data_IF_511861393111
#
_entry.id   IF_511861393111
#
_cell.length_a   1.000
_cell.length_b   1.000
_cell.length_c   1.000
_cell.angle_alpha   90.00
_cell.angle_beta   90.00
_cell.angle_gamma   90.00
#
_symmetry.space_group_name_H-M   'P 1'
#
loop_
_entity.id
_entity.type
_entity.pdbx_description
1 polymer ?
#
# COMPACT_ATOMS: atom_id res chain seq x y z
N UNK A 1 -9.40 4.17 -11.89
CA UNK A 1 -9.30 4.51 -10.59
C UNK A 1 -8.10 5.35 -10.76
N UNK A 2 -8.27 6.31 -9.61
CA UNK A 2 -7.14 6.81 -9.48
C UNK A 2 -5.91 6.68 -7.92
N UNK A 3 -5.22 6.68 -8.00
CA UNK A 3 -4.33 6.24 -7.11
C UNK A 3 -3.66 7.05 -6.32
N UNK A 4 -3.23 7.65 -5.38
CA UNK A 4 -2.53 8.99 -4.63
C UNK A 4 -1.44 8.56 -3.35
N UNK A 5 -0.65 8.36 -3.32
CA UNK A 5 0.53 8.02 -2.62
C UNK A 5 0.81 8.79 -1.34
N UNK A 6 -0.24 8.76 0.18
CA UNK A 6 0.01 9.90 0.80
C UNK A 6 1.04 9.80 1.61
N UNK A 7 1.59 8.39 1.62
CA UNK A 7 3.41 8.23 2.40
C UNK A 7 4.04 6.98 2.02
N UNK A 8 4.84 6.63 2.18
CA UNK A 8 5.39 5.54 1.11
C UNK A 8 6.68 4.68 1.98
N UNK A 9 7.01 5.30 3.02
CA UNK A 9 7.83 5.04 3.96
C UNK A 9 7.31 4.01 4.80
N UNK A 10 8.43 3.27 5.65
CA UNK A 10 8.18 2.48 6.48
C UNK A 10 8.53 2.28 8.03
N UNK A 11 8.10 1.79 9.15
CA UNK A 11 8.28 2.70 10.50
C UNK A 11 9.12 3.45 10.73
N UNK A 12 10.37 3.26 10.75
CA UNK A 12 11.88 4.30 10.31
C UNK A 12 11.93 5.22 9.90
N UNK A 13 11.08 6.08 9.13
CA UNK A 13 11.25 7.36 8.88
C UNK A 13 10.35 7.88 10.34
N UNK A 14 11.06 9.48 10.39
CA UNK A 14 11.08 10.41 11.35
C UNK A 14 10.69 11.65 10.59
N UNK A 15 9.16 12.38 11.49
CA UNK A 15 9.07 13.89 10.62
C UNK A 15 10.46 14.14 10.34
N UNK A 16 11.30 14.67 10.92
CA UNK A 16 12.70 15.20 10.88
C UNK A 16 13.27 14.82 9.68
N UNK A 17 13.37 13.58 9.34
CA UNK A 17 13.91 12.91 7.67
C UNK A 17 12.83 13.49 6.90
N UNK A 18 11.35 13.62 6.66
CA UNK A 18 10.71 13.87 5.87
C UNK A 18 10.83 15.42 5.44
N UNK A 19 11.12 16.34 6.00
CA UNK A 19 11.52 17.29 5.60
C UNK A 19 13.14 17.49 5.10
N UNK A 20 14.15 16.98 5.58
CA UNK A 20 15.41 16.94 5.36
C UNK A 20 16.21 15.90 4.60
N UNK A 21 15.45 15.21 4.15
CA UNK A 21 15.96 13.82 2.85
C UNK A 21 15.47 14.22 1.79
N UNK A 22 16.26 14.37 0.72
CA UNK A 22 15.49 14.37 -0.84
C UNK A 22 14.62 13.05 -1.09
N UNK A 23 13.56 13.34 -1.23
CA UNK A 23 11.98 11.82 -1.62
C UNK A 23 12.18 11.58 0.37
N UNK A 24 12.26 12.48 1.11
CA UNK A 24 11.74 11.98 2.61
C UNK A 24 10.23 11.35 2.55
N UNK A 25 9.94 10.05 3.39
CA UNK A 25 8.75 9.44 3.48
C UNK A 25 8.21 9.72 4.28
N UNK A 26 6.43 9.83 4.22
CA UNK A 26 6.07 9.64 5.50
C UNK A 26 6.04 8.07 5.66
N UNK A 27 4.68 7.42 6.73
CA UNK A 27 4.39 5.92 7.01
C UNK A 27 3.11 5.74 5.43
N UNK A 28 3.42 4.74 5.10
CA UNK A 28 2.41 4.25 3.83
C UNK A 28 1.19 4.69 4.33
N UNK A 29 0.59 4.93 3.44
CA UNK A 29 -0.77 5.11 3.46
C UNK A 29 -1.02 5.99 1.88
N UNK A 30 -2.18 5.49 1.78
CA UNK A 30 -2.96 5.92 -0.06
C UNK A 30 -4.51 6.32 0.05
N UNK A 31 -4.49 7.08 -1.26
CA UNK A 31 -5.89 7.45 -1.35
C UNK A 31 -6.80 7.06 -2.46
N UNK A 32 -7.56 6.54 -2.27
CA UNK A 32 -8.42 5.97 -3.96
C UNK A 32 -9.18 7.02 -4.34
N UNK A 33 -9.02 7.36 -5.77
CA UNK A 33 -10.26 8.39 -6.33
C UNK A 33 -10.72 10.02 -5.16
N UNK A 34 -9.87 9.88 -4.55
CA UNK A 34 -9.45 11.24 -3.37
C UNK A 34 -10.47 11.19 -2.33
N UNK A 35 -11.42 9.54 -2.35
CA UNK A 35 -12.41 9.29 -1.27
C UNK A 35 -12.17 8.32 -0.56
N UNK A 36 -11.48 7.06 -0.76
CA UNK A 36 -11.19 6.28 -0.08
C UNK A 36 -9.50 5.67 0.94
N UNK A 37 -9.64 6.31 1.97
CA UNK A 37 -8.07 6.34 2.36
C UNK A 37 -7.89 4.99 2.93
N UNK A 38 -6.49 4.42 2.84
CA UNK A 38 -6.27 3.06 2.79
C UNK A 38 -5.44 3.21 4.24
N UNK A 39 -4.81 2.91 5.00
CA UNK A 39 -4.12 3.07 6.26
C UNK A 39 -4.25 4.59 6.88
N UNK A 40 -5.23 4.63 8.07
CA UNK A 40 -5.00 6.38 8.69
C UNK A 40 -4.21 6.37 9.83
N UNK A 41 -2.54 6.10 9.18
CA UNK A 41 -1.53 6.03 10.38
C UNK A 41 -1.42 7.94 10.62
N UNK A 42 -0.30 8.02 11.58
CA UNK A 42 -0.16 9.16 12.46
C UNK A 42 0.42 10.64 11.27
N UNK A 43 1.01 10.13 9.83
CA UNK A 43 1.16 11.13 9.07
C UNK A 43 0.09 11.34 7.77
N UNK A 44 -0.90 10.74 8.29
CA UNK A 44 -1.98 11.28 7.72
C UNK A 44 -2.51 13.10 7.34
N UNK A 45 -2.72 13.18 8.51
CA UNK A 45 -3.18 14.96 8.54
C UNK A 45 -1.86 15.40 8.04
N UNK A 46 -0.69 15.38 7.73
CA UNK A 46 0.43 16.09 7.29
C UNK A 46 0.39 16.36 6.03
N UNK A 47 0.06 14.98 5.55
CA UNK A 47 0.29 14.52 4.12
C UNK A 47 -1.07 15.49 3.48
N UNK A 48 -2.56 15.32 4.11
CA UNK A 48 -3.89 15.75 3.51
C UNK A 48 -3.26 17.52 3.59
N UNK A 49 -2.56 18.05 4.68
CA UNK A 49 -2.33 19.02 4.62
C UNK A 49 -1.03 19.79 3.18
N UNK A 50 -0.44 19.14 3.25
CA UNK A 50 0.94 19.40 2.08
C UNK A 50 0.49 19.10 1.10
N UNK A 51 -0.55 18.11 0.65
CA UNK A 51 -1.25 17.54 -0.53
C UNK A 51 -2.44 18.58 -1.17
N UNK A 52 -2.69 19.69 0.29
CA UNK A 52 -3.94 20.33 -0.46
C UNK A 52 -5.46 19.97 -0.63
N UNK A 53 -5.26 18.16 0.17
CA UNK A 53 -6.24 17.50 0.58
C UNK A 53 -7.35 17.87 1.75
N UNK A 54 -8.27 18.39 1.09
CA UNK A 54 -9.68 18.21 2.24
C UNK A 54 -10.03 17.47 3.13
N UNK A 55 -9.96 17.35 4.48
CA UNK A 55 -10.01 16.14 5.00
C UNK A 55 -11.85 15.70 5.07
N UNK A 56 -12.60 16.81 4.47
CA UNK A 56 -14.25 16.31 4.47
C UNK A 56 -14.40 15.07 3.04
N UNK A 57 -13.24 15.75 2.45
CA UNK A 57 -13.34 14.64 0.99
C UNK A 57 -13.24 13.51 1.20
N UNK A 58 -12.61 12.98 1.97
CA UNK A 58 -12.18 11.57 2.64
C UNK A 58 -13.93 10.86 3.05
N UNK A 59 -14.35 9.87 2.51
CA UNK A 59 -15.71 9.30 3.03
C UNK A 59 -15.32 7.81 3.34
N UNK A 60 -14.44 7.20 3.03
CA UNK A 60 -14.43 5.84 3.51
C UNK A 60 -12.80 5.76 4.00
N UNK A 61 -12.36 4.68 4.94
CA UNK A 61 -11.21 4.84 5.86
C UNK A 61 -11.40 3.21 5.60
N UNK A 62 -10.10 2.37 5.35
CA UNK A 62 -9.93 1.08 5.68
C UNK A 62 -8.75 0.85 6.49
N UNK A 63 -8.20 -0.50 7.25
CA UNK A 63 -6.94 0.19 7.71
C UNK A 63 -6.77 -2.10 7.06
N UNK A 64 -5.22 -1.81 6.78
CA UNK A 64 -4.74 -3.22 6.44
C UNK A 64 -4.31 -4.01 7.98
N UNK A 65 -3.52 -3.31 8.80
CA UNK A 65 -3.40 -3.48 10.09
C UNK A 65 -3.24 -3.07 10.75
N UNK A 66 -3.15 -3.21 12.50
CA UNK A 66 -3.09 -2.03 13.18
C UNK A 66 -1.61 -2.12 14.04
N UNK A 67 -0.34 -1.91 13.29
CA UNK A 67 0.59 -0.93 13.60
C UNK A 67 0.75 0.32 13.52
N UNK A 68 1.49 0.52 14.63
CA UNK A 68 1.15 2.20 14.61
C UNK A 68 1.73 3.16 13.52
N UNK A 69 2.27 2.76 12.73
CA UNK A 69 2.65 3.60 11.29
C UNK A 69 1.50 3.50 10.47
N UNK A 70 0.41 2.59 10.71
CA UNK A 70 -0.69 2.44 9.79
C UNK A 70 -1.63 2.91 10.26
N UNK A 71 -1.99 2.51 11.67
CA UNK A 71 -2.94 2.51 12.20
C UNK A 71 -2.54 3.78 13.54
N UNK A 72 -3.54 5.08 13.69
CA UNK A 72 -4.15 6.34 14.64
C UNK A 72 -5.03 6.37 14.92
N UNK A 73 -5.77 6.44 16.07
CA UNK A 73 -6.82 6.41 16.58
C UNK A 73 -7.02 7.95 16.51
N UNK A 74 -6.49 8.74 16.57
CA UNK A 74 -6.79 10.57 16.78
C UNK A 74 -7.35 10.45 15.29
N UNK A 75 -6.40 10.16 14.29
CA UNK A 75 -6.13 10.43 12.88
C UNK A 75 -7.60 9.76 12.44
N UNK A 76 -8.49 8.91 13.03
CA UNK A 76 -9.14 8.43 12.49
C UNK A 76 -10.44 8.98 13.16
N UNK A 77 -10.66 9.64 14.50
CA UNK A 77 -11.30 10.14 15.14
C UNK A 77 -11.72 11.66 14.42
N UNK A 78 -10.75 12.25 13.62
CA UNK A 78 -10.21 13.44 13.33
C UNK A 78 -11.35 13.31 11.96
N UNK A 79 -10.90 12.25 10.57
CA UNK A 79 -11.63 12.26 9.60
C UNK A 79 -13.23 11.99 10.06
N UNK A 80 -13.66 11.19 10.92
CA UNK A 80 -14.85 10.22 11.73
C UNK A 80 -15.87 11.88 11.69
N UNK A 81 -15.69 12.64 12.81
CA UNK A 81 -15.69 13.70 12.72
C UNK A 81 -16.05 14.87 12.11
N UNK A 82 -15.27 14.76 10.80
CA UNK A 82 -15.46 15.47 9.06
C UNK A 82 -16.46 14.77 8.02
N UNK A 83 -17.19 13.39 8.48
CA UNK A 83 -18.35 13.05 8.39
C UNK A 83 -17.52 11.83 6.97
N UNK A 84 -16.38 10.98 7.68
CA UNK A 84 -15.76 9.82 7.17
C UNK A 84 -15.88 8.24 8.03
N UNK A 85 -16.32 7.42 7.08
CA UNK A 85 -16.90 6.39 7.68
C UNK A 85 -15.40 5.15 7.88
N UNK A 86 -15.21 4.98 8.63
CA UNK A 86 -14.22 3.58 9.57
C UNK A 86 -14.90 2.62 8.93
N UNK A 87 -14.05 1.61 8.03
CA UNK A 87 -14.46 -0.07 8.15
C UNK A 87 -13.39 -1.02 8.87
N UNK A 88 -13.53 -1.21 9.77
CA UNK A 88 -12.15 -2.23 10.24
C UNK A 88 -12.31 -3.80 10.05
N UNK A 89 -12.12 -4.25 9.10
CA UNK A 89 -12.22 -5.57 8.89
C UNK A 89 -11.31 -6.78 9.71
N UNK A 90 -11.68 -7.66 10.07
CA UNK A 90 -11.36 -8.78 11.16
C UNK A 90 -10.69 -9.80 10.47
N UNK A 91 -11.15 -10.44 9.32
CA UNK A 91 -11.42 -10.96 8.85
C UNK A 91 -11.60 -11.68 7.37
N UNK A 92 -10.58 -12.21 6.35
CA UNK A 92 -10.37 -12.41 4.97
C UNK A 92 -12.22 -12.67 4.31
N UNK A 93 -12.91 -11.81 3.24
CA UNK A 93 -14.07 -11.82 2.79
C UNK A 93 -14.06 -10.91 1.96
N UNK A 94 -15.27 -10.94 1.32
CA UNK A 94 -15.98 -9.34 0.28
C UNK A 94 -17.07 -8.49 0.83
N UNK A 95 -16.29 -7.36 0.73
CA UNK A 95 -17.12 -6.09 1.48
C UNK A 95 -17.19 -5.39 0.57
N UNK A 96 -18.66 -4.49 0.50
CA UNK A 96 -19.08 -2.80 0.40
C UNK A 96 -18.54 -1.99 0.84
N UNK A 97 -17.64 -1.10 0.73
CA UNK A 97 -17.39 0.60 0.71
C UNK A 97 -17.42 1.63 0.30
N UNK A 98 -18.71 2.09 0.38
CA UNK A 98 -19.54 3.29 -1.29
C UNK A 98 -19.44 2.27 -2.17
N UNK A 99 -19.10 3.03 -3.09
CA UNK A 99 -18.68 2.58 -4.33
C UNK A 99 -18.12 1.31 -5.26
N UNK A 100 -17.20 0.71 -3.77
CA UNK A 100 -16.20 0.20 -3.96
C UNK A 100 -16.35 -1.56 -3.72
N UNK A 101 -15.94 -2.53 -4.46
CA UNK A 101 -16.21 -3.54 -3.52
C UNK A 101 -14.80 -4.56 -2.92
N UNK A 102 -14.12 -4.35 -2.19
CA UNK A 102 -13.14 -4.91 -1.26
C UNK A 102 -13.04 -5.98 -0.37
N UNK A 103 -12.01 -6.75 -1.55
CA UNK A 103 -11.96 -8.34 -1.08
C UNK A 103 -11.15 -8.23 -0.52
N UNK A 104 -10.78 -8.59 1.15
CA UNK A 104 -9.98 -8.97 1.69
C UNK A 104 -9.29 -10.05 1.76
N UNK A 105 -7.83 -10.45 1.92
CA UNK A 105 -7.28 -11.52 1.82
C UNK A 105 -6.05 -11.78 3.04
N UNK A 106 -5.63 -12.79 3.89
CA UNK A 106 -4.95 -12.55 4.90
C UNK A 106 -3.50 -12.25 3.85
N UNK A 107 -2.78 -11.17 4.41
CA UNK A 107 -1.43 -11.41 4.50
C UNK A 107 -0.38 -11.80 5.58
N UNK A 108 0.76 -11.90 4.69
CA UNK A 108 2.17 -12.49 5.54
C UNK A 108 2.84 -11.79 6.07
N UNK A 109 2.38 -11.27 7.28
CA UNK A 109 3.57 -10.42 8.18
C UNK A 109 2.91 -10.52 10.02
N UNK A 110 3.90 -11.59 10.19
CA UNK A 110 4.26 -12.33 11.45
C UNK A 110 3.18 -12.76 12.05
N UNK A 111 2.95 -12.68 13.36
CA UNK A 111 2.21 -13.24 14.23
C UNK A 111 1.19 -12.36 15.00
N UNK A 112 1.91 -11.24 15.15
CA UNK A 112 1.55 -10.14 16.20
C UNK A 112 0.37 -9.37 15.99
N UNK A 113 0.28 -9.70 14.53
CA UNK A 113 -1.16 -8.19 14.38
C UNK A 113 -1.79 -9.51 13.18
N UNK A 114 -3.12 -9.32 12.81
CA UNK A 114 -3.86 -9.54 11.62
C UNK A 114 -3.48 -8.48 10.43
N UNK A 115 -2.95 -8.93 9.63
CA UNK A 115 -3.06 -8.34 8.29
C UNK A 115 -3.60 -8.80 7.22
N UNK A 116 -4.37 -8.04 6.49
CA UNK A 116 -4.97 -8.07 5.36
C UNK A 116 -4.40 -7.22 4.43
N UNK A 117 -4.78 -7.82 2.94
CA UNK A 117 -4.59 -7.13 1.73
C UNK A 117 -6.08 -6.92 1.10
N UNK A 118 -5.54 -5.96 0.61
CA UNK A 118 -6.93 -5.49 -0.14
C UNK A 118 -7.05 -5.40 -1.96
N UNK A 119 -8.27 -6.63 -2.55
CA UNK A 119 -8.19 -6.46 -3.94
C UNK A 119 -9.64 -5.45 -4.18
N UNK A 120 -9.39 -3.87 -4.60
CA UNK A 120 -10.04 -2.84 -5.01
C UNK A 120 -10.51 -3.01 -6.55
N UNK A 121 -12.24 -3.12 -6.01
CA UNK A 121 -12.52 -2.92 -7.49
C UNK A 121 -13.78 -1.67 -7.44
N UNK A 122 -13.91 -0.66 -8.55
CA UNK A 122 -15.15 0.34 -8.67
C UNK A 122 -15.78 -0.07 -10.01
N UNK A 123 -15.44 -0.91 -10.48
CA UNK A 123 -16.61 -1.60 -11.19
C UNK A 123 -15.62 -2.07 -12.52
N UNK A 124 -14.90 -1.34 -12.90
CA UNK A 124 -13.86 -1.27 -14.16
C UNK A 124 -12.75 -1.51 -13.51
N UNK A 125 -11.86 -0.65 -12.85
CA UNK A 125 -10.45 -1.50 -12.75
C UNK A 125 -10.45 -1.90 -11.17
N UNK A 126 -9.17 -2.22 -10.86
CA UNK A 126 -8.46 -3.59 -9.90
C UNK A 126 -7.44 -3.10 -9.76
N UNK A 127 -7.43 -2.00 -8.28
CA UNK A 127 -5.79 -2.19 -7.03
C UNK A 127 -6.01 -3.71 -6.74
N UNK A 128 -4.53 -3.77 -6.25
CA UNK A 128 -4.30 -5.14 -5.39
C UNK A 128 -3.01 -4.28 -4.72
N UNK A 129 -3.79 -4.00 -3.38
CA UNK A 129 -3.17 -3.33 -1.94
C UNK A 129 -2.30 -4.44 -1.40
N UNK A 130 -0.76 -5.00 -1.59
CA UNK A 130 -0.21 -5.82 -0.40
C UNK A 130 0.91 -5.20 0.35
N UNK A 131 0.14 -4.65 1.79
CA UNK A 131 0.97 -4.30 2.31
C UNK A 131 1.43 -4.55 3.55
N UNK A 132 2.87 -4.33 3.87
CA UNK A 132 3.32 -4.96 5.15
C UNK A 132 3.57 -6.23 4.86
N UNK A 133 4.09 -7.20 3.95
CA UNK A 133 3.95 -8.29 3.71
C UNK A 133 5.54 -9.57 3.38
N UNK A 134 6.21 -10.30 4.08
CA UNK A 134 6.47 -11.21 3.13
C UNK A 134 6.42 -12.00 1.81
N UNK A 135 6.32 -13.23 1.43
CA UNK A 135 5.67 -13.67 0.32
C UNK A 135 4.44 -13.41 0.44
N UNK A 136 3.62 -13.29 -0.88
CA UNK A 136 2.21 -13.68 -1.22
C UNK A 136 1.86 -14.87 -0.99
N UNK A 137 0.89 -15.27 -0.09
CA UNK A 137 0.10 -16.25 0.34
C UNK A 137 -0.56 -17.30 -0.96
N UNK A 138 -0.55 -18.89 -0.65
CA UNK A 138 -0.96 -18.87 -2.02
C UNK A 138 -2.11 -18.68 -2.51
N UNK A 139 -3.57 -18.53 -1.56
CA UNK A 139 -4.74 -17.82 -1.82
C UNK A 139 -4.57 -16.45 -2.50
N UNK A 140 -3.97 -15.95 -2.21
CA UNK A 140 -3.84 -14.75 -3.14
C UNK A 140 -3.19 -14.49 -4.60
N UNK A 141 -2.15 -14.88 -4.78
CA UNK A 141 -1.95 -15.88 -6.14
C UNK A 141 -2.32 -16.52 -6.93
N UNK A 142 -3.87 -17.51 -6.43
CA UNK A 142 -4.77 -18.34 -6.93
C UNK A 142 -5.46 -17.11 -7.12
N UNK A 143 -5.84 -16.05 -6.38
CA UNK A 143 -7.03 -15.02 -6.59
C UNK A 143 -6.55 -14.23 -8.00
N UNK A 144 -5.26 -13.56 -7.88
CA UNK A 144 -4.99 -13.09 -8.82
C UNK A 144 -5.17 -13.50 -10.31
N UNK A 145 -4.62 -14.94 -10.24
CA UNK A 145 -4.83 -15.71 -11.44
C UNK A 145 -5.85 -15.98 -12.08
N UNK A 146 -6.80 -16.57 -11.15
CA UNK A 146 -8.19 -16.11 -11.73
C UNK A 146 -8.47 -15.67 -11.88
N UNK A 147 -8.69 -14.01 -11.53
CA UNK A 147 -9.07 -13.16 -11.85
C UNK A 147 -9.10 -12.45 -13.51
N UNK A 148 -7.45 -12.88 -13.45
CA UNK A 148 -6.88 -12.84 -15.21
C UNK A 148 -7.09 -13.59 -16.01
N UNK A 149 -7.56 -14.71 -15.97
CA UNK A 149 -8.10 -16.25 -16.55
C UNK A 149 -10.08 -15.74 -16.48
N UNK A 150 -10.23 -15.50 -15.98
CA UNK A 150 -11.90 -14.68 -15.86
C UNK A 150 -11.90 -13.42 -17.23
N UNK A 151 -10.35 -12.87 -17.57
CA UNK A 151 -10.49 -11.96 -18.59
C UNK A 151 -10.49 -10.49 -17.46
N UNK A 152 -10.55 -10.14 -16.38
CA UNK A 152 -10.05 -9.06 -15.21
C UNK A 152 -8.79 -8.92 -14.42
N UNK A 153 -8.07 -8.70 -15.09
CA UNK A 153 -6.08 -8.89 -14.39
C UNK A 153 -6.40 -7.93 -13.26
N UNK A 154 -5.20 -7.80 -12.39
CA UNK A 154 -5.70 -6.96 -11.58
C UNK A 154 -4.72 -5.51 -12.92
N UNK A 155 -5.20 -4.37 -12.79
CA UNK A 155 -4.76 -3.40 -13.12
C UNK A 155 -3.51 -2.78 -12.50
N UNK A 156 -3.31 -2.39 -11.44
CA UNK A 156 -2.64 -1.97 -10.48
C UNK A 156 -2.37 -2.65 -8.90
N UNK A 157 -0.76 -3.01 -9.02
CA UNK A 157 -0.32 -3.85 -7.91
C UNK A 157 0.62 -2.74 -7.28
N UNK A 158 -0.01 -2.41 -6.05
CA UNK A 158 1.25 -2.35 -4.77
C UNK A 158 1.29 -3.13 -3.81
N UNK A 159 2.81 -3.56 -3.71
CA UNK A 159 3.40 -4.29 -3.33
C UNK A 159 5.03 -3.87 -1.98
N UNK A 160 4.48 -4.25 -0.77
CA UNK A 160 5.72 -4.44 -0.14
C UNK A 160 6.92 -4.19 -0.19
N UNK A 161 8.18 -3.21 0.03
CA UNK A 161 9.36 -3.43 -0.35
C UNK A 161 10.33 -2.68 1.18
N UNK A 162 9.86 -3.38 1.98
CA UNK A 162 10.40 -2.87 3.15
C UNK A 162 12.18 -2.86 3.38
N UNK A 163 12.72 -3.87 2.86
CA UNK A 163 14.00 -4.48 3.03
C UNK A 163 14.76 -4.43 1.73
N UNK A 164 15.97 -3.49 1.31
CA UNK A 164 16.58 -3.58 0.61
C UNK A 164 17.40 -5.03 -0.25
N UNK A 165 18.51 -4.84 -1.04
CA UNK A 165 18.93 -6.00 -1.62
C UNK A 165 19.85 -7.04 -0.36
N UNK A 166 20.61 -6.16 0.48
CA UNK A 166 21.64 -6.52 1.68
C UNK A 166 21.08 -7.67 2.50
N UNK A 167 19.65 -8.10 2.24
CA UNK A 167 18.73 -8.59 3.54
C UNK A 167 18.71 -8.23 4.81
N UNK A 168 17.86 -8.25 5.69
CA UNK A 168 17.64 -7.86 7.20
C UNK A 168 16.62 -9.33 7.50
N UNK A 169 16.85 -9.02 9.14
CA UNK A 169 15.99 -10.42 9.99
C UNK A 169 14.69 -9.96 9.12
N UNK A 170 14.00 -8.45 8.79
CA UNK A 170 12.57 -8.31 8.55
C UNK A 170 12.21 -9.03 7.38
N UNK A 171 12.84 -10.06 6.06
CA UNK A 171 12.46 -10.25 5.59
C UNK A 171 11.22 -11.85 6.21
N UNK A 172 11.16 -11.75 7.44
CA UNK A 172 10.84 -12.67 7.70
C UNK A 172 9.47 -12.47 7.88
N UNK A 173 8.60 -11.13 7.57
CA UNK A 173 7.73 -10.09 8.37
C UNK A 173 7.48 -9.08 6.12
N UNK A 174 8.43 -8.85 5.74
CA UNK A 174 8.55 -8.03 4.85
C UNK A 174 9.09 -8.48 3.66
N UNK A 175 9.28 -7.84 2.28
CA UNK A 175 9.58 -8.47 1.21
C UNK A 175 11.13 -7.82 1.14
N UNK A 176 11.85 -8.24 0.85
CA UNK A 176 13.18 -7.68 0.08
C UNK A 176 12.83 -7.57 -1.31
N UNK A 177 13.69 -6.64 -2.16
CA UNK A 177 13.44 -6.89 -3.61
C UNK A 177 13.96 -7.74 -4.37
N UNK A 178 14.71 -8.54 -3.54
CA UNK A 178 15.07 -10.28 -4.44
C UNK A 178 13.46 -10.71 -4.44
N UNK A 179 12.75 -10.76 -2.91
CA UNK A 179 11.44 -11.55 -3.09
C UNK A 179 10.64 -11.07 -4.09
N UNK A 180 10.43 -9.70 -4.20
CA UNK A 180 9.59 -9.13 -5.07
C UNK A 180 10.20 -9.44 -6.56
N UNK A 181 10.85 -9.38 -7.23
CA UNK A 181 11.14 -10.02 -8.09
C UNK A 181 11.11 -11.39 -8.87
N UNK A 182 11.13 -11.88 -7.81
CA UNK A 182 11.05 -13.41 -7.84
C UNK A 182 9.25 -13.69 -7.98
N UNK A 183 8.46 -13.14 -7.41
CA UNK A 183 7.16 -13.13 -7.40
C UNK A 183 6.67 -12.40 -8.52
N UNK A 184 7.65 -11.64 -9.21
CA UNK A 184 6.93 -10.48 -10.60
C UNK A 184 7.19 -11.51 -11.48
N UNK A 185 8.12 -12.43 -11.61
CA UNK A 185 8.85 -13.40 -13.08
C UNK A 185 7.01 -14.91 -12.70
N UNK A 186 6.43 -14.88 -11.87
CA UNK A 186 5.18 -15.66 -11.72
C UNK A 186 4.21 -15.10 -11.72
N UNK A 187 4.08 -13.66 -11.43
CA UNK A 187 3.06 -13.23 -11.63
C UNK A 187 2.54 -11.63 -12.47
N UNK A 188 3.51 -11.31 -13.46
CA UNK A 188 3.48 -10.29 -14.88
C UNK A 188 2.63 -10.85 -15.24
N UNK A 189 2.39 -11.83 -15.73
CA UNK A 189 1.47 -12.50 -16.98
C UNK A 189 -0.33 -12.03 -16.15
N UNK A 190 -0.26 -12.21 -14.99
CA UNK A 190 -1.71 -11.79 -14.52
C UNK A 190 -1.98 -10.12 -14.21
N UNK A 191 -1.09 -9.35 -14.60
CA UNK A 191 -1.10 -8.04 -13.91
C UNK A 191 -1.04 -7.27 -15.09
N UNK A 192 -1.12 -5.68 -14.82
CA UNK A 192 -0.68 -4.85 -16.00
C UNK A 192 0.48 -3.89 -15.13
N UNK A 193 0.37 -3.67 -14.28
CA UNK A 193 1.34 -2.65 -13.46
C UNK A 193 1.71 -2.52 -12.40
N UNK A 194 2.96 -2.45 -11.27
CA UNK A 194 3.17 -2.66 -10.01
C UNK A 194 4.19 -2.23 -9.54
N UNK A 195 4.06 -1.86 -8.63
CA UNK A 195 4.52 -0.33 -7.79
C UNK A 195 4.86 -1.31 -6.47
N UNK A 196 6.01 -1.10 -5.66
CA UNK A 196 6.75 -0.77 -4.46
C UNK A 196 6.60 -0.06 -4.10
N UNK A 197 6.55 -0.17 -2.10
CA UNK A 197 6.33 1.52 -1.38
C UNK A 197 6.50 0.56 0.05
N UNK A 198 6.60 1.23 0.81
CA UNK A 198 7.06 0.70 2.75
C UNK A 198 8.14 0.74 2.43
N UNK A 199 9.25 1.73 1.81
CA UNK A 199 10.31 1.50 1.89
C UNK A 199 11.00 1.93 2.98
N UNK A 200 11.98 1.21 3.91
CA UNK A 200 12.88 1.35 5.59
C UNK A 200 14.27 2.03 5.09
N UNK A 201 14.14 3.37 5.96
CA UNK A 201 14.76 4.48 5.29
C UNK A 201 16.56 4.10 5.52
N UNK A 202 16.60 2.78 6.56
CA UNK A 202 18.23 2.80 6.57
C UNK A 202 18.27 1.13 5.66
N UNK A 203 17.70 0.65 4.81
CA UNK A 203 17.94 -0.62 4.06
C UNK A 203 17.38 -0.08 2.45
N UNK A 204 17.56 0.77 2.33
CA UNK A 204 17.56 1.65 0.67
C UNK A 204 18.72 2.21 0.48
N UNK A 205 18.83 2.22 -0.65
CA UNK A 205 19.60 3.52 -1.51
C UNK A 205 18.83 4.26 -1.64
N UNK A 206 19.06 5.52 -2.11
CA UNK A 206 18.51 6.96 -2.56
C UNK A 206 17.25 6.65 -3.47
N UNK A 207 16.16 7.33 -3.30
CA UNK A 207 15.05 7.06 -4.30
C UNK A 207 15.58 6.78 -5.91
N UNK A 208 16.34 7.90 -6.53
CA UNK A 208 16.73 7.90 -8.27
C UNK A 208 17.23 6.88 -8.40
N UNK A 209 17.94 6.50 -7.61
CA UNK A 209 19.35 5.01 -7.62
C UNK A 209 18.28 3.59 -7.79
N UNK A 210 17.25 4.06 -6.99
CA UNK A 210 16.17 2.57 -6.51
C UNK A 210 15.42 2.48 -7.74
N UNK A 211 14.55 4.06 -8.31
CA UNK A 211 14.03 4.04 -9.52
C UNK A 211 14.93 3.37 -10.69
N UNK A 212 15.97 4.32 -10.84
CA UNK A 212 17.35 3.06 -11.90
C UNK A 212 17.33 1.66 -11.64
N UNK A 213 17.17 1.31 -10.74
CA UNK A 213 17.72 -0.37 -10.15
C UNK A 213 16.11 -1.20 -10.55
N UNK A 214 14.83 -0.69 -10.59
CA UNK A 214 13.75 -1.04 -10.74
C UNK A 214 12.96 -1.11 -12.23
N UNK A 215 13.80 0.01 -13.00
CA UNK A 215 13.26 0.20 -14.08
C UNK A 215 12.83 -1.21 -15.26
N UNK A 216 14.52 -1.47 -15.36
CA UNK A 216 14.38 -2.87 -16.29
C UNK A 216 13.66 -3.91 -16.02
N UNK A 217 13.01 -3.73 -14.84
CA UNK A 217 12.11 -5.39 -14.38
C UNK A 217 10.30 -4.37 -14.49
N UNK A 218 10.72 -2.71 -15.12
CA UNK A 218 9.30 -2.73 -15.24
C UNK A 218 7.87 -2.38 -13.82
N UNK A 219 9.07 -2.45 -12.35
CA UNK A 219 8.48 -1.55 -11.71
C UNK A 219 8.78 -0.68 -11.30
N UNK A 220 7.34 0.49 -10.89
CA UNK A 220 7.79 1.82 -10.20
C UNK A 220 8.05 1.86 -8.82
N UNK A 221 8.84 2.56 -8.67
CA UNK A 221 9.13 3.31 -6.81
C UNK A 221 7.93 3.86 -6.53
N UNK A 222 7.49 4.14 -5.75
CA UNK A 222 6.11 5.15 -4.99
C UNK A 222 7.08 5.80 -4.34
N UNK A 223 6.29 7.82 -4.24
CA UNK A 223 6.99 8.27 -3.38
C UNK A 223 5.66 9.15 -3.03
N UNK A 224 6.08 10.06 -2.02
CA UNK A 224 5.28 10.63 -1.61
C UNK A 224 4.50 11.90 -2.18
N UNK A 225 2.70 12.09 -2.45
CA UNK A 225 2.67 12.99 -3.10
C UNK A 225 1.98 12.44 -4.92
N UNK A 226 2.85 11.60 -5.49
CA UNK A 226 2.70 10.79 -6.72
C UNK A 226 1.03 10.06 -7.00
N UNK A 227 0.61 10.49 -7.80
CA UNK A 227 -0.61 9.89 -8.24
C UNK A 227 -0.32 9.24 -9.95
N UNK A 228 -1.48 7.73 -9.28
CA UNK A 228 -1.42 7.35 -10.82
C UNK A 228 -2.68 6.65 -11.20
N UNK A 229 -2.92 7.07 -12.88
CA UNK A 229 -4.27 6.34 -13.14
C UNK A 229 -4.23 5.08 -14.22
N UNK A 230 -5.01 4.38 -14.20
CA UNK A 230 -5.47 2.98 -14.47
C UNK A 230 -6.10 2.30 -14.74
#
# INVERSE_FOLDING_TARGET
MKLQFLGTGAADWKAEHIKTIPYGRRNASALVDGVLLIDPGPCVPDALETFGIPAEQIKYIILTHSHADHYNADTVASLEAKGAKFFRFEEPGVYQVGEYTVEALRGNHGTSVDCLHYLICDGTSRLYYAMDSAWLLYPEYRRIRSLAKEGAPVDYMVIDATVGWDGDYRIFEHNDLSMVLHMMKTLSPYLKKVCIIHMARTLHTDHLSLVAMMKPYGIDVAYDGWTVEF
#
